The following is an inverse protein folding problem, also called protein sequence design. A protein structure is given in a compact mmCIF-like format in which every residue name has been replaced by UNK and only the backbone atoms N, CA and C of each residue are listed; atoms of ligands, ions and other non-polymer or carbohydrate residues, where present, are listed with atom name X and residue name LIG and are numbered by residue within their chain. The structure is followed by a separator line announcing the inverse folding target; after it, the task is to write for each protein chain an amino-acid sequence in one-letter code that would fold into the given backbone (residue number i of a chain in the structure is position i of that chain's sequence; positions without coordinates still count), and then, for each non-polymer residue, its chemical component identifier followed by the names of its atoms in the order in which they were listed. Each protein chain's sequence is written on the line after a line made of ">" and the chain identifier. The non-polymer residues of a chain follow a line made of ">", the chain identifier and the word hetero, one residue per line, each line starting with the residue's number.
data_IF_270820191613
#
_entry.id   IF_270820191613
#
_cell.length_a   1.000
_cell.length_b   1.000
_cell.length_c   1.000
_cell.angle_alpha   90.00
_cell.angle_beta   90.00
_cell.angle_gamma   90.00
#
_symmetry.space_group_name_H-M   'P 1'
#
loop_
_entity.id
_entity.type
_entity.pdbx_description
1 polymer ?
#
# COMPACT_ATOMS: atom_id res chain seq x y z
N UNK A 1 81.31 -50.71 -46.62
CA UNK A 1 81.54 -50.18 -45.49
C UNK A 1 81.30 -48.58 -45.32
N UNK A 2 80.65 -48.07 -44.60
CA UNK A 2 81.02 -46.87 -44.18
C UNK A 2 81.29 -46.54 -42.64
N UNK A 3 82.47 -45.90 -43.13
CA UNK A 3 83.43 -45.37 -41.12
C UNK A 3 82.18 -44.11 -40.90
N UNK A 4 81.84 -44.44 -39.81
CA UNK A 4 81.08 -43.02 -38.99
C UNK A 4 82.22 -42.17 -38.01
N UNK A 5 82.19 -40.90 -38.40
CA UNK A 5 83.30 -39.93 -37.64
C UNK A 5 82.59 -40.02 -36.05
N UNK A 6 83.77 -39.55 -35.45
CA UNK A 6 83.51 -39.77 -33.74
C UNK A 6 82.62 -38.40 -33.29
N UNK A 7 81.67 -38.90 -32.48
CA UNK A 7 81.01 -37.87 -31.56
C UNK A 7 81.31 -36.58 -31.06
N UNK A 8 81.14 -35.61 -31.15
CA UNK A 8 81.60 -34.39 -30.25
C UNK A 8 81.15 -33.97 -29.25
N UNK A 9 81.40 -34.27 -28.33
CA UNK A 9 80.45 -33.69 -26.73
C UNK A 9 80.01 -32.24 -26.80
N UNK A 10 78.94 -31.53 -27.18
CA UNK A 10 78.58 -30.00 -26.50
C UNK A 10 79.14 -29.72 -25.26
N UNK A 11 79.51 -28.35 -25.32
CA UNK A 11 80.29 -27.81 -24.13
C UNK A 11 78.68 -27.56 -22.87
N UNK A 12 79.31 -27.94 -21.97
CA UNK A 12 78.49 -27.58 -20.76
C UNK A 12 78.07 -25.93 -20.98
N UNK A 13 76.90 -25.73 -21.30
CA UNK A 13 77.25 -23.89 -21.33
C UNK A 13 76.04 -23.66 -19.50
N UNK A 14 77.07 -23.05 -18.66
CA UNK A 14 76.40 -22.78 -17.33
C UNK A 14 75.04 -21.59 -17.84
N UNK A 15 74.50 -22.39 -17.71
CA UNK A 15 72.74 -21.29 -17.22
C UNK A 15 72.98 -20.83 -15.40
N UNK A 16 73.10 -19.11 -15.74
CA UNK A 16 73.48 -18.73 -15.01
C UNK A 16 71.80 -18.70 -13.65
N UNK A 17 71.40 -19.09 -12.86
CA UNK A 17 70.29 -19.20 -11.96
C UNK A 17 69.24 -18.07 -12.47
N UNK A 18 68.58 -17.74 -13.13
CA UNK A 18 67.40 -17.09 -13.49
C UNK A 18 66.58 -17.34 -11.41
N UNK A 19 66.44 -16.16 -11.01
CA UNK A 19 65.97 -15.73 -9.71
C UNK A 19 64.32 -16.38 -9.60
N UNK A 20 64.72 -17.20 -8.53
CA UNK A 20 63.33 -17.93 -8.24
C UNK A 20 62.05 -17.42 -8.33
N UNK A 21 61.10 -18.13 -8.60
CA UNK A 21 59.70 -17.31 -8.63
C UNK A 21 59.24 -16.57 -7.13
N UNK A 22 60.04 -17.19 -6.10
CA UNK A 22 59.30 -16.80 -4.82
C UNK A 22 59.84 -15.69 -4.33
N UNK A 23 60.97 -15.07 -5.06
CA UNK A 23 61.59 -13.75 -4.64
C UNK A 23 60.83 -12.89 -5.41
N UNK A 24 60.14 -12.64 -5.98
CA UNK A 24 59.28 -11.85 -6.49
C UNK A 24 57.74 -12.05 -6.32
N UNK A 25 57.58 -13.19 -5.65
CA UNK A 25 56.14 -12.91 -4.96
C UNK A 25 56.44 -12.71 -3.78
N UNK A 26 57.61 -12.19 -2.87
CA UNK A 26 57.56 -12.30 -1.84
C UNK A 26 57.51 -10.69 -1.60
N UNK A 27 58.56 -10.29 -2.60
CA UNK A 27 58.49 -8.59 -3.22
C UNK A 27 57.13 -7.94 -3.57
N UNK A 28 56.49 -8.30 -3.92
CA UNK A 28 55.00 -8.40 -4.09
C UNK A 28 53.92 -8.24 -2.75
N UNK A 29 54.03 -9.50 -2.10
CA UNK A 29 53.63 -9.60 -0.83
C UNK A 29 53.83 -8.44 0.14
N UNK A 30 54.86 -8.07 0.02
CA UNK A 30 55.83 -6.71 1.00
C UNK A 30 55.42 -5.41 0.62
N UNK A 31 55.13 -5.20 -0.38
CA UNK A 31 54.37 -4.11 -1.21
C UNK A 31 53.30 -3.78 -1.08
N UNK A 32 52.24 -4.78 -1.17
CA UNK A 32 50.59 -5.32 -1.14
C UNK A 32 50.31 -4.76 0.82
N UNK A 33 51.34 -5.10 1.74
CA UNK A 33 51.25 -4.84 3.05
C UNK A 33 51.46 -3.63 3.83
N UNK A 34 52.50 -2.40 2.72
CA UNK A 34 52.48 -1.40 2.88
C UNK A 34 51.45 -0.59 2.71
N UNK A 35 50.68 -0.69 1.29
CA UNK A 35 49.82 0.36 0.87
C UNK A 35 48.50 0.51 1.81
N UNK A 36 48.14 -1.03 2.41
CA UNK A 36 46.76 -1.16 2.95
C UNK A 36 46.34 -0.81 4.48
N UNK A 37 47.49 -0.33 4.98
CA UNK A 37 47.50 -0.36 6.86
C UNK A 37 46.74 1.16 7.03
N UNK A 38 47.98 2.21 6.44
CA UNK A 38 47.87 3.56 6.51
C UNK A 38 46.51 4.33 5.85
N UNK A 39 45.83 3.76 4.96
CA UNK A 39 45.00 4.27 4.38
C UNK A 39 43.95 4.24 4.95
N UNK A 40 43.37 2.70 5.24
CA UNK A 40 42.53 2.10 5.71
C UNK A 40 42.14 2.88 7.02
N UNK A 41 42.91 3.51 8.26
CA UNK A 41 41.97 3.84 9.15
C UNK A 41 42.00 5.53 8.97
N UNK A 42 42.10 6.25 7.81
CA UNK A 42 42.35 7.46 7.82
C UNK A 42 41.20 7.65 6.63
N UNK A 43 40.99 6.60 6.00
CA UNK A 43 39.53 6.70 5.51
C UNK A 43 38.05 6.29 6.13
N UNK A 44 38.74 5.36 7.26
CA UNK A 44 37.53 5.03 8.08
C UNK A 44 37.43 6.42 9.28
N UNK A 45 38.43 6.57 9.66
CA UNK A 45 37.80 8.11 10.51
C UNK A 45 38.06 9.30 9.24
N UNK A 46 37.59 9.61 8.24
CA UNK A 46 36.83 10.64 7.56
C UNK A 46 36.08 10.49 7.04
N UNK A 47 35.33 8.88 7.08
CA UNK A 47 34.05 8.12 7.13
C UNK A 47 33.52 8.53 8.02
N UNK A 48 34.03 8.21 9.38
CA UNK A 48 33.21 8.53 10.80
C UNK A 48 33.12 9.85 10.98
N UNK A 49 33.63 10.42 10.61
CA UNK A 49 33.87 12.21 10.95
C UNK A 49 33.08 12.61 10.10
N UNK A 50 32.47 12.86 8.48
CA UNK A 50 31.86 13.34 7.45
C UNK A 50 30.64 12.26 7.88
N UNK A 51 30.47 11.47 8.51
CA UNK A 51 28.95 11.27 9.13
C UNK A 51 28.57 11.84 10.28
N UNK A 52 29.24 11.62 11.33
CA UNK A 52 28.95 12.71 12.42
C UNK A 52 28.55 14.00 11.97
N UNK A 53 29.12 14.77 11.05
CA UNK A 53 28.95 16.00 10.98
C UNK A 53 27.72 16.14 10.18
N UNK A 54 27.56 15.23 9.06
CA UNK A 54 25.94 15.08 8.54
C UNK A 54 25.05 14.58 9.09
N UNK A 55 25.17 13.77 10.44
CA UNK A 55 23.65 13.75 11.24
C UNK A 55 23.67 14.94 12.23
N UNK A 56 25.24 15.86 12.63
CA UNK A 56 24.68 16.83 13.26
C UNK A 56 24.21 18.35 12.38
N UNK A 57 24.32 18.05 11.36
CA UNK A 57 23.73 19.06 10.53
C UNK A 57 22.31 18.63 10.40
N UNK A 58 21.94 17.42 9.92
CA UNK A 58 20.33 16.83 9.68
C UNK A 58 19.71 17.18 11.14
N UNK A 59 20.09 16.95 12.15
CA UNK A 59 19.60 17.19 13.52
C UNK A 59 19.62 18.57 13.54
N UNK A 60 19.86 19.28 13.25
CA UNK A 60 19.84 21.12 13.56
C UNK A 60 18.88 21.73 12.64
N UNK A 61 19.17 21.37 11.62
CA UNK A 61 17.82 20.67 9.89
C UNK A 61 16.20 20.69 10.73
N UNK A 62 16.29 19.71 11.47
CA UNK A 62 15.61 18.87 12.13
C UNK A 62 14.57 20.28 13.57
N UNK A 63 15.76 20.42 13.47
CA UNK A 63 15.06 21.23 15.00
C UNK A 63 14.36 22.39 14.62
N UNK A 64 15.01 23.58 13.38
CA UNK A 64 14.75 24.27 13.11
C UNK A 64 13.83 24.42 12.06
N UNK A 65 13.31 23.52 11.17
CA UNK A 65 12.85 23.42 9.93
C UNK A 65 12.09 22.00 9.54
N UNK A 66 11.52 21.60 10.97
CA UNK A 66 10.53 19.97 10.75
C UNK A 66 10.14 19.69 9.69
N UNK A 67 9.68 20.58 8.88
CA UNK A 67 8.88 20.68 7.71
C UNK A 67 9.73 19.99 6.58
N UNK A 68 10.97 20.25 6.53
CA UNK A 68 12.01 19.39 5.54
C UNK A 68 12.17 18.25 5.51
N UNK A 69 12.15 17.16 6.96
CA UNK A 69 12.50 16.09 7.04
C UNK A 69 11.41 15.18 7.35
N UNK A 70 9.83 15.82 7.33
CA UNK A 70 8.58 15.11 7.08
C UNK A 70 8.70 14.37 5.82
N UNK A 71 9.30 13.02 5.96
CA UNK A 71 8.85 11.93 4.99
C UNK A 71 7.53 11.29 5.56
N UNK A 72 6.50 12.46 5.56
CA UNK A 72 5.12 11.85 5.75
C UNK A 72 4.64 11.61 4.71
N UNK A 73 4.28 10.34 3.71
CA UNK A 73 3.75 10.05 2.49
C UNK A 73 2.06 11.29 3.74
N UNK A 74 1.84 12.29 2.85
CA UNK A 74 0.65 13.10 3.00
C UNK A 74 -0.51 12.09 3.33
N UNK A 75 -1.15 11.51 4.41
CA UNK A 75 -2.59 11.10 4.50
C UNK A 75 -2.88 12.12 2.92
N UNK A 76 -3.52 11.39 2.20
CA UNK A 76 -4.69 11.99 0.87
C UNK A 76 -5.63 12.25 1.80
N UNK A 77 -5.65 13.48 2.90
CA UNK A 77 -6.80 13.68 3.75
C UNK A 77 -7.68 13.58 2.89
N UNK A 78 -9.01 13.40 3.47
CA UNK A 78 -10.11 13.48 2.72
C UNK A 78 -10.81 14.86 2.55
N UNK A 79 -10.87 15.83 1.99
CA UNK A 79 -10.88 17.18 1.47
C UNK A 79 -12.91 16.43 1.05
N UNK A 80 -13.19 17.02 2.30
CA UNK A 80 -14.44 17.27 2.81
C UNK A 80 -14.87 18.43 2.42
N UNK A 81 -16.04 18.85 1.29
CA UNK A 81 -16.42 20.01 0.67
C UNK A 81 -16.92 20.47 1.59
N UNK A 82 -16.76 21.52 2.75
CA UNK A 82 -17.95 22.22 3.60
C UNK A 82 -18.40 23.25 2.86
N UNK A 83 -19.67 23.50 3.16
CA UNK A 83 -20.55 24.87 2.60
C UNK A 83 -20.14 26.07 3.21
N UNK A 84 -19.84 27.15 2.35
CA UNK A 84 -20.01 28.10 2.96
C UNK A 84 -21.16 28.62 3.33
N UNK A 85 -20.95 29.23 4.84
CA UNK A 85 -22.17 30.07 5.11
C UNK A 85 -23.59 30.48 4.59
N UNK A 86 -24.81 30.54 4.09
CA UNK A 86 -25.83 30.77 3.28
C UNK A 86 -25.80 32.09 3.73
N UNK A 87 -26.06 33.05 3.27
CA UNK A 87 -26.17 34.39 3.75
C UNK A 87 -27.60 34.15 4.14
N UNK A 88 -28.26 34.71 5.10
CA UNK A 88 -29.72 33.94 5.53
C UNK A 88 -30.71 34.65 4.96
N UNK A 89 -31.52 33.75 3.62
CA UNK A 89 -32.13 34.07 3.51
C UNK A 89 -33.43 33.00 3.12
N UNK A 90 -34.55 33.40 4.08
CA UNK A 90 -35.82 33.04 4.68
C UNK A 90 -36.29 32.12 3.26
N UNK A 91 -36.02 31.56 3.58
CA UNK A 91 -36.61 29.79 2.83
C UNK A 91 -38.32 30.45 3.14
N UNK A 92 -39.27 30.30 1.58
CA UNK A 92 -40.74 30.41 2.20
C UNK A 92 -41.07 29.47 2.41
N UNK A 93 -41.89 29.67 3.50
CA UNK A 93 -42.78 28.28 4.12
C UNK A 93 -43.31 27.51 2.97
N UNK A 94 -43.23 26.24 2.35
CA UNK A 94 -43.41 25.85 1.27
C UNK A 94 -42.81 25.32 0.22
N UNK A 95 -41.85 25.72 -0.16
CA UNK A 95 -40.72 25.12 -0.59
C UNK A 95 -40.69 23.94 -0.96
N UNK A 96 -40.67 23.02 -2.10
CA UNK A 96 -40.19 21.84 -2.31
C UNK A 96 -38.72 21.49 -2.12
N UNK A 97 -38.50 20.87 -1.68
CA UNK A 97 -37.07 19.91 -1.53
C UNK A 97 -36.57 19.50 -2.49
N UNK A 98 -37.08 19.33 -3.81
CA UNK A 98 -36.69 19.07 -5.32
C UNK A 98 -35.57 19.50 -5.73
N UNK A 99 -35.40 21.01 -5.44
CA UNK A 99 -33.77 21.33 -6.05
C UNK A 99 -32.54 20.67 -5.13
N UNK A 100 -32.92 20.42 -3.96
CA UNK A 100 -32.15 20.13 -3.10
C UNK A 100 -31.54 18.73 -3.52
N UNK A 101 -32.35 18.20 -3.22
CA UNK A 101 -32.69 16.10 -4.08
C UNK A 101 -31.81 16.17 -5.28
N UNK A 102 -32.30 16.56 -6.12
CA UNK A 102 -31.52 17.04 -7.32
C UNK A 102 -29.79 17.30 -7.05
N UNK A 103 -29.41 18.11 -6.27
CA UNK A 103 -28.18 18.41 -6.45
C UNK A 103 -27.01 17.21 -5.62
N UNK A 104 -28.14 16.26 -4.55
CA UNK A 104 -27.76 15.50 -4.02
C UNK A 104 -27.90 14.29 -4.52
N UNK A 105 -28.73 13.78 -5.60
CA UNK A 105 -28.62 12.50 -6.38
C UNK A 105 -27.22 12.11 -6.78
N UNK A 106 -26.51 13.09 -7.72
CA UNK A 106 -25.14 12.34 -8.14
C UNK A 106 -23.98 11.78 -6.97
N UNK A 107 -24.52 12.30 -5.78
CA UNK A 107 -23.59 11.88 -5.02
C UNK A 107 -24.06 11.07 -4.13
N UNK A 108 -25.44 10.46 -4.33
CA UNK A 108 -25.85 9.23 -3.73
C UNK A 108 -25.55 8.11 -4.50
N UNK A 109 -24.82 6.70 -3.87
CA UNK A 109 -24.43 5.23 -4.70
C UNK A 109 -25.29 4.28 -3.89
N UNK A 110 -25.54 2.90 -4.83
CA UNK A 110 -26.12 1.81 -4.46
C UNK A 110 -24.81 0.80 -3.94
N UNK A 111 -25.08 0.82 -2.75
CA UNK A 111 -23.99 -0.31 -2.34
C UNK A 111 -24.44 -2.18 -2.47
N UNK A 112 -23.76 -2.46 -3.06
CA UNK A 112 -24.12 -4.03 -3.14
C UNK A 112 -22.70 -4.62 -2.23
N UNK A 113 -23.41 -5.75 -1.77
CA UNK A 113 -22.61 -6.46 -0.66
C UNK A 113 -23.17 -8.03 -0.79
N UNK A 114 -22.00 -8.57 -1.43
CA UNK A 114 -22.28 -10.48 -1.09
C UNK A 114 -21.47 -11.22 -0.11
N UNK A 115 -22.39 -12.00 0.40
CA UNK A 115 -21.29 -12.84 1.27
C UNK A 115 -21.51 -14.59 1.04
N UNK A 116 -20.77 -15.45 0.73
CA UNK A 116 -20.72 -16.49 1.04
C UNK A 116 -20.90 -17.48 2.08
N UNK A 117 -22.57 -17.31 2.49
CA UNK A 117 -22.94 -17.99 3.58
C UNK A 117 -22.28 -20.07 3.63
N UNK A 118 -21.33 -20.42 4.13
CA UNK A 118 -21.52 -21.89 4.15
C UNK A 118 -22.79 -22.17 5.11
N UNK A 119 -23.93 -22.85 4.44
CA UNK A 119 -24.63 -23.30 5.71
C UNK A 119 -23.89 -25.06 6.86
N UNK A 120 -24.56 -24.77 7.37
CA UNK A 120 -23.70 -25.45 8.71
C UNK A 120 -24.01 -27.10 7.86
N UNK A 121 -23.55 -27.86 7.95
CA UNK A 121 -23.32 -29.49 7.78
C UNK A 121 -24.25 -30.18 8.36
N UNK A 122 -25.38 -30.27 7.63
CA UNK A 122 -26.56 -31.33 8.48
C UNK A 122 -26.21 -32.46 9.29
N UNK A 123 -26.72 -32.26 10.63
CA UNK A 123 -25.79 -32.70 11.51
C UNK A 123 -25.55 -34.72 11.20
N UNK A 124 -26.68 -35.53 9.98
CA UNK A 124 -26.59 -36.34 10.05
C UNK A 124 -25.91 -36.84 9.05
N UNK A 125 -24.99 -35.96 8.20
CA UNK A 125 -23.81 -36.16 7.72
C UNK A 125 -22.40 -36.68 8.05
N UNK A 126 -22.52 -36.68 9.92
CA UNK A 126 -21.96 -37.04 10.65
C UNK A 126 -21.58 -38.55 10.54
N UNK A 127 -22.90 -39.11 10.37
CA UNK A 127 -23.21 -40.73 10.20
C UNK A 127 -22.21 -40.91 8.95
N UNK A 128 -21.16 -42.15 9.01
CA UNK A 128 -20.86 -42.57 7.73
C UNK A 128 -21.79 -43.12 6.58
N UNK A 129 -22.63 -43.68 7.50
CA UNK A 129 -23.73 -44.61 6.43
C UNK A 129 -24.42 -43.42 5.18
N UNK A 130 -25.18 -42.56 6.21
CA UNK A 130 -25.97 -41.73 5.35
C UNK A 130 -25.46 -40.98 4.85
N UNK A 131 -23.90 -40.30 4.75
CA UNK A 131 -22.92 -39.91 3.63
C UNK A 131 -22.41 -40.71 2.82
N UNK A 132 -22.48 -41.96 2.72
CA UNK A 132 -22.23 -42.57 1.65
C UNK A 132 -23.23 -42.38 1.08
N UNK A 133 -24.98 -42.36 1.23
CA UNK A 133 -26.17 -42.95 0.55
C UNK A 133 -26.58 -40.87 -0.26
N UNK A 134 -26.61 -40.23 0.49
CA UNK A 134 -26.72 -38.79 0.54
C UNK A 134 -26.12 -37.44 0.13
N UNK A 135 -25.04 -37.92 0.92
CA UNK A 135 -23.67 -36.96 0.85
C UNK A 135 -23.56 -36.27 -0.31
N UNK A 136 -23.74 -36.16 -1.65
CA UNK A 136 -23.41 -35.58 -2.89
C UNK A 136 -24.79 -34.46 -2.87
N UNK A 137 -25.88 -35.12 -2.41
CA UNK A 137 -27.22 -34.16 -2.34
C UNK A 137 -27.15 -33.31 -1.50
N UNK A 138 -26.72 -33.32 0.32
CA UNK A 138 -26.83 -32.82 1.06
C UNK A 138 -25.30 -31.68 1.36
N UNK A 139 -24.10 -32.14 0.53
CA UNK A 139 -23.42 -30.93 0.52
C UNK A 139 -24.18 -29.63 0.21
N UNK A 140 -24.07 -28.97 1.13
CA UNK A 140 -24.14 -27.86 1.45
C UNK A 140 -23.53 -27.14 0.39
N UNK A 141 -24.00 -26.50 -0.83
CA UNK A 141 -23.36 -25.64 -1.66
C UNK A 141 -23.36 -24.36 -1.17
N UNK A 142 -22.28 -23.49 -0.99
CA UNK A 142 -22.38 -21.79 -0.22
C UNK A 142 -23.08 -21.41 -1.07
N UNK A 143 -24.15 -20.62 -0.05
CA UNK A 143 -24.98 -20.06 -0.75
C UNK A 143 -24.70 -18.37 -0.57
N UNK A 144 -24.90 -17.87 -1.68
CA UNK A 144 -24.13 -16.36 -2.16
C UNK A 144 -25.70 -15.72 -1.58
N UNK A 145 -25.44 -14.76 -0.27
CA UNK A 145 -26.88 -13.71 0.33
C UNK A 145 -25.91 -12.04 -0.43
N UNK A 146 -26.90 -11.94 -1.10
CA UNK A 146 -26.53 -10.18 -1.82
C UNK A 146 -27.25 -9.38 -0.37
N UNK A 147 -26.83 -8.78 -0.31
CA UNK A 147 -27.64 -7.48 0.50
C UNK A 147 -27.24 -5.83 -0.48
N UNK A 148 -28.37 -5.12 -0.04
CA UNK A 148 -28.29 -4.13 -0.67
C UNK A 148 -28.12 -2.73 0.84
N UNK A 149 -27.47 -1.65 0.22
CA UNK A 149 -27.46 -0.33 0.85
C UNK A 149 -27.38 0.97 0.14
N UNK A 150 -27.16 1.90 0.94
CA UNK A 150 -26.54 3.15 0.59
C UNK A 150 -25.69 3.85 1.00
N UNK A 151 -24.51 4.63 0.08
CA UNK A 151 -24.07 5.27 0.24
C UNK A 151 -23.80 6.89 -0.19
N UNK A 152 -22.81 7.39 0.06
CA UNK A 152 -22.99 8.73 -0.19
C UNK A 152 -21.35 9.37 -0.42
N UNK A 153 -21.03 9.51 -1.77
CA UNK A 153 -19.68 10.25 -2.05
C UNK A 153 -18.88 11.42 -1.16
N UNK A 154 -18.41 11.49 -0.07
CA UNK A 154 -17.67 12.55 0.57
C UNK A 154 -16.36 12.74 -0.04
N UNK A 155 -16.16 12.39 -1.28
CA UNK A 155 -14.65 13.24 -1.75
C UNK A 155 -14.70 12.86 -3.19
N UNK A 156 -14.18 14.03 -4.29
CA UNK A 156 -14.26 13.39 -5.59
C UNK A 156 -12.81 12.34 -6.11
N UNK A 157 -12.10 11.80 -4.85
CA UNK A 157 -11.11 11.24 -5.34
C UNK A 157 -11.91 9.68 -4.84
N UNK A 158 -13.26 9.25 -4.41
CA UNK A 158 -13.55 8.03 -4.44
C UNK A 158 -14.23 7.68 -3.01
N UNK A 159 -14.19 8.24 -1.94
CA UNK A 159 -14.22 7.75 -0.84
C UNK A 159 -15.81 8.42 -0.30
N UNK A 160 -16.55 6.95 0.18
CA UNK A 160 -17.78 7.10 0.39
C UNK A 160 -18.25 6.68 1.56
N UNK A 161 -19.12 7.18 2.45
CA UNK A 161 -19.51 7.46 3.76
C UNK A 161 -21.01 6.18 3.01
N UNK A 162 -20.85 5.24 4.11
CA UNK A 162 -22.08 4.09 4.58
C UNK A 162 -22.02 3.48 5.88
N UNK A 163 -23.38 3.18 5.82
CA UNK A 163 -23.52 2.20 7.98
C UNK A 163 -22.40 1.17 7.95
N UNK A 164 -21.82 0.77 8.84
CA UNK A 164 -21.47 -0.57 9.15
C UNK A 164 -22.00 -1.42 8.93
N UNK A 165 -23.34 -1.83 9.29
CA UNK A 165 -23.64 -2.90 9.28
C UNK A 165 -24.13 -3.34 7.79
N UNK A 166 -23.84 -2.41 6.67
CA UNK A 166 -24.27 -3.04 4.92
C UNK A 166 -22.78 -3.88 4.54
N UNK A 167 -21.55 -3.23 5.63
CA UNK A 167 -20.26 -3.47 4.75
C UNK A 167 -19.87 -5.08 6.06
N UNK A 168 -20.42 -4.96 6.62
CA UNK A 168 -19.61 -5.84 8.06
C UNK A 168 -19.79 -7.34 8.08
N UNK A 169 -20.70 -7.98 7.33
CA UNK A 169 -20.26 -9.59 6.73
C UNK A 169 -20.16 -9.62 5.33
N UNK A 170 -19.49 -8.57 4.28
CA UNK A 170 -19.47 -8.75 3.25
C UNK A 170 -18.08 -9.36 2.76
N UNK A 171 -17.95 -10.14 1.62
CA UNK A 171 -16.65 -10.55 1.47
C UNK A 171 -16.57 -9.75 0.00
N UNK A 172 -16.96 -9.33 -0.82
CA UNK A 172 -17.09 -8.57 -1.84
C UNK A 172 -17.99 -7.33 -1.83
N UNK A 173 -17.81 -6.41 -2.19
CA UNK A 173 -18.50 -5.28 -2.06
C UNK A 173 -17.99 -4.42 -3.39
N UNK A 174 -19.37 -3.92 -3.90
CA UNK A 174 -19.77 -3.00 -5.07
C UNK A 174 -20.14 -1.47 -5.21
N UNK A 175 -19.98 -0.99 -5.84
CA UNK A 175 -20.62 0.49 -5.49
C UNK A 175 -21.13 0.89 -7.18
N UNK A 176 -22.71 1.20 -7.37
CA UNK A 176 -22.83 1.55 -8.23
C UNK A 176 -23.36 3.00 -8.25
N UNK A 177 -22.73 3.85 -8.99
CA UNK A 177 -22.47 5.36 -9.07
C UNK A 177 -24.11 5.62 -9.63
N UNK A 178 -24.82 7.13 -9.72
CA UNK A 178 -25.56 7.53 -10.11
C UNK A 178 -25.57 7.40 -12.15
N UNK A 179 -24.89 7.30 -12.67
CA UNK A 179 -24.19 7.37 -13.88
C UNK A 179 -24.83 5.87 -14.53
N UNK A 180 -24.92 4.72 -13.40
CA UNK A 180 -24.83 3.33 -13.47
C UNK A 180 -23.96 2.76 -14.02
N UNK A 181 -22.28 2.98 -13.69
CA UNK A 181 -21.13 2.85 -13.27
C UNK A 181 -21.24 2.31 -11.92
N UNK A 182 -21.09 0.66 -12.05
CA UNK A 182 -20.38 -0.76 -11.28
C UNK A 182 -18.92 -0.46 -10.81
N UNK A 183 -18.22 -0.30 -9.42
CA UNK A 183 -16.92 -0.39 -9.62
C UNK A 183 -16.65 -1.00 -8.02
N UNK A 184 -15.67 -1.92 -7.49
CA UNK A 184 -15.49 -2.67 -6.81
C UNK A 184 -15.39 -1.73 -5.92
N UNK A 185 -15.57 -1.73 -4.58
CA UNK A 185 -14.85 -1.27 -3.15
C UNK A 185 -14.50 -1.87 -2.41
N UNK A 186 -13.23 -1.28 -1.50
CA UNK A 186 -12.57 -1.64 -0.17
C UNK A 186 -13.38 -0.63 0.26
N UNK A 187 -12.83 -1.63 2.42
CA UNK A 187 -13.51 -0.87 2.95
C UNK A 187 -12.48 -0.57 3.73
N UNK A 188 -12.21 1.21 4.12
CA UNK A 188 -10.66 1.66 4.28
C UNK A 188 -10.91 1.70 6.06
N UNK A 189 -12.37 2.20 6.78
CA UNK A 189 -12.41 1.78 8.05
C UNK A 189 -13.59 1.95 8.27
N UNK A 190 -14.02 1.21 9.57
CA UNK A 190 -15.45 1.19 10.29
C UNK A 190 -15.51 1.61 11.35
N UNK A 191 -16.55 1.87 11.97
CA UNK A 191 -17.01 2.12 13.70
C UNK A 191 -18.17 1.56 13.76
N UNK A 192 -18.07 0.34 14.73
CA UNK A 192 -19.57 -0.22 14.79
C UNK A 192 -20.36 0.32 15.77
N UNK A 193 -19.66 1.26 16.92
CA UNK A 193 -20.17 2.23 17.95
C UNK A 193 -21.30 3.03 17.10
N UNK A 194 -20.99 3.65 16.14
CA UNK A 194 -21.46 4.86 15.41
C UNK A 194 -22.08 4.35 14.24
N UNK A 195 -22.32 3.18 13.81
CA UNK A 195 -22.89 2.54 12.42
C UNK A 195 -22.21 2.92 11.25
N UNK A 196 -21.06 3.75 11.84
CA UNK A 196 -20.54 4.17 9.76
C UNK A 196 -19.48 3.32 9.36
N UNK A 197 -19.05 2.93 8.02
CA UNK A 197 -18.27 2.79 7.28
C UNK A 197 -17.76 3.98 6.18
N UNK A 198 -16.18 3.54 5.91
CA UNK A 198 -15.70 4.36 4.56
C UNK A 198 -14.94 3.23 4.08
N UNK A 199 -15.70 3.82 2.52
CA UNK A 199 -15.85 2.93 1.24
C UNK A 199 -14.45 3.53 0.25
N UNK A 200 -13.53 2.78 -0.36
CA UNK A 200 -12.77 3.09 -1.46
C UNK A 200 -13.16 2.83 -2.66
N UNK A 201 -13.35 3.22 -4.02
CA UNK A 201 -13.55 2.76 -5.03
C UNK A 201 -12.13 3.73 -6.12
N UNK A 202 -12.14 2.87 -6.83
CA UNK A 202 -11.13 3.42 -7.61
C UNK A 202 -11.87 4.69 -8.84
N UNK A 203 -11.85 5.77 -8.69
CA UNK A 203 -12.30 6.74 -9.08
C UNK A 203 -12.08 7.84 -9.40
N UNK A 204 -12.11 9.05 -10.17
CA UNK A 204 -11.80 10.22 -9.95
C UNK A 204 -12.46 11.11 -10.25
N UNK A 205 -12.56 12.36 -10.12
CA UNK A 205 -13.82 13.73 -10.20
C UNK A 205 -14.93 13.31 -10.14
N UNK A 206 -15.23 12.63 -8.95
CA UNK A 206 -16.98 11.97 -8.48
C UNK A 206 -17.27 13.11 -8.01
N UNK A 207 -18.90 13.32 -8.03
CA UNK A 207 -19.26 14.15 -7.37
C UNK A 207 -19.70 13.90 -5.61
N UNK A 208 -18.46 15.12 -5.39
CA UNK A 208 -18.94 14.98 -3.70
C UNK A 208 -19.73 15.70 -2.89
N UNK A 209 -20.95 14.73 -1.89
CA UNK A 209 -21.81 16.40 -1.37
C UNK A 209 -21.04 16.77 -0.78
N UNK A 210 -21.65 17.97 -0.59
CA UNK A 210 -21.28 19.32 0.56
C UNK A 210 -22.16 19.17 2.03
N UNK A 211 -20.84 19.20 3.02
CA UNK A 211 -21.79 19.09 4.13
C UNK A 211 -21.57 20.68 4.82
N UNK A 212 -23.22 20.87 6.01
CA UNK A 212 -23.55 22.34 6.32
C UNK A 212 -22.85 22.07 7.73
N UNK A 213 -22.31 22.98 7.73
CA UNK A 213 -21.96 23.73 9.18
C UNK A 213 -22.52 23.53 10.06
N UNK A 214 -22.68 22.76 10.78
CA UNK A 214 -23.10 22.17 12.08
C UNK A 214 -23.73 22.95 13.37
N UNK A 215 -23.07 24.48 13.26
CA UNK A 215 -23.08 25.93 13.96
C UNK A 215 -24.26 26.31 13.42
N UNK A 216 -24.42 25.95 12.41
CA UNK A 216 -25.57 27.01 11.13
C UNK A 216 -27.03 26.38 11.50
N UNK A 217 -26.87 25.11 11.99
CA UNK A 217 -28.41 23.94 12.33
C UNK A 217 -29.23 25.10 13.74
N UNK A 218 -30.47 24.84 13.23
CA UNK A 218 -31.75 25.32 14.54
C UNK A 218 -32.17 24.34 14.55
N UNK A 219 -33.37 23.87 16.08
CA UNK A 219 -33.98 23.13 16.11
C UNK A 219 -35.31 23.10 15.30
N UNK A 220 -35.76 22.59 14.45
CA UNK A 220 -36.88 23.04 13.62
C UNK A 220 -36.57 23.38 12.59
N UNK A 221 -35.39 23.68 11.88
CA UNK A 221 -34.62 23.63 10.51
C UNK A 221 -35.67 22.61 9.45
N UNK A 222 -36.08 23.34 8.26
CA UNK A 222 -36.43 22.14 7.08
C UNK A 222 -36.33 22.74 5.94
#
# INVERSE_FOLDING_TARGET
>A
YPIYPPYRKPGVVRMQCAATPWAIIAAWRSHAKSMNSINMRKLWLLFAQTTTVALGVLFIIALFKPELVRWQPQPQGLALQQAQRPSAGTAAPGESFAPAAQKVIPSVVNVFTQQKVRSPAHPALQDPIFRYFFGDRLDARPREVSNLGSGVIVSSNGYILTNHHVVEAADEIQVALADGQTLPARVVGADPETDLAVLKIDADNLPAITFAQADSLEVGDW
#
